data_IF_342136391622
#
_entry.id   IF_342136391622
#
_cell.length_a   1.000
_cell.length_b   1.000
_cell.length_c   1.000
_cell.angle_alpha   90.00
_cell.angle_beta   90.00
_cell.angle_gamma   90.00
#
_symmetry.space_group_name_H-M   'P 1'
#
loop_
_entity.id
_entity.type
_entity.pdbx_description
1 polymer ?
#
# COMPACT_ATOMS: atom_id res chain seq x y z
N UNK A 1 -2.20 -3.57 -26.91
CA UNK A 1 -2.75 -2.06 -25.93
C UNK A 1 -2.15 -2.01 -24.69
N UNK A 2 -2.15 -0.41 -24.88
CA UNK A 2 -1.90 0.11 -23.25
C UNK A 2 -2.52 -0.17 -22.06
N UNK A 3 -1.97 -1.08 -21.03
CA UNK A 3 -2.21 -1.26 -19.90
C UNK A 3 -2.54 -0.61 -18.74
N UNK A 4 -3.26 -0.24 -17.91
CA UNK A 4 -3.19 0.91 -16.83
C UNK A 4 -2.23 0.16 -15.93
N UNK A 5 -1.06 1.01 -15.42
CA UNK A 5 -0.74 0.62 -13.96
C UNK A 5 -0.92 1.06 -12.82
N UNK A 6 -0.64 0.84 -12.12
CA UNK A 6 -0.80 1.21 -10.78
C UNK A 6 0.65 2.21 -9.94
N UNK A 7 0.16 3.35 -9.52
CA UNK A 7 1.10 4.35 -9.36
C UNK A 7 1.93 3.91 -7.74
N UNK A 8 3.18 3.46 -8.20
CA UNK A 8 4.11 2.84 -7.10
C UNK A 8 4.95 4.23 -5.88
N UNK A 9 4.62 5.29 -6.34
CA UNK A 9 5.38 6.57 -5.59
C UNK A 9 5.03 6.11 -4.06
N UNK A 10 3.85 5.75 -4.03
CA UNK A 10 3.41 5.62 -2.27
C UNK A 10 4.70 4.65 -1.37
N UNK A 11 5.54 3.88 -1.75
CA UNK A 11 7.12 3.48 -1.28
C UNK A 11 7.59 5.02 -0.91
N UNK A 12 7.73 5.88 -1.83
CA UNK A 12 8.81 7.19 -1.38
C UNK A 12 7.74 8.41 -0.25
N UNK A 13 6.90 7.73 -0.17
CA UNK A 13 5.77 9.15 0.88
C UNK A 13 6.37 8.66 2.55
N UNK A 14 6.39 9.83 2.78
CA UNK A 14 6.82 10.12 4.46
C UNK A 14 6.05 9.51 4.77
N UNK A 15 6.64 8.63 6.60
CA UNK A 15 5.79 7.65 7.46
C UNK A 15 4.75 8.17 7.93
N UNK A 16 4.39 9.39 7.92
CA UNK A 16 2.45 9.45 8.20
C UNK A 16 1.72 9.62 6.74
N UNK A 17 2.02 9.93 5.90
CA UNK A 17 1.66 10.01 4.27
C UNK A 17 1.59 8.84 3.63
N UNK A 18 2.39 7.54 4.51
CA UNK A 18 2.76 6.13 3.72
C UNK A 18 1.51 5.14 4.34
N UNK A 19 1.24 5.79 6.32
CA UNK A 19 0.32 5.48 7.19
C UNK A 19 -0.93 5.50 6.75
N UNK A 20 -1.33 7.07 6.04
CA UNK A 20 -2.44 7.50 5.63
C UNK A 20 -3.26 6.92 4.14
N UNK A 21 -2.04 6.35 3.39
CA UNK A 21 -2.42 5.73 2.23
C UNK A 21 -2.61 4.45 2.28
N UNK A 22 -2.30 3.91 3.46
CA UNK A 22 -2.26 2.31 3.69
C UNK A 22 -3.47 2.25 4.29
N UNK A 23 -4.40 3.45 4.91
CA UNK A 23 -5.76 3.47 5.44
C UNK A 23 -6.79 3.82 4.22
N UNK A 24 -6.24 4.50 3.57
CA UNK A 24 -6.63 4.64 2.00
C UNK A 24 -7.47 3.11 1.10
N UNK A 25 -6.18 2.44 0.69
CA UNK A 25 -6.06 1.37 0.16
C UNK A 25 -7.11 0.06 1.44
N UNK A 26 -6.96 0.21 2.60
CA UNK A 26 -7.41 -0.95 3.63
C UNK A 26 -9.30 -0.80 3.26
N UNK A 27 -9.16 0.83 3.08
CA UNK A 27 -10.85 1.12 3.06
C UNK A 27 -11.63 0.57 1.26
N UNK A 28 -10.67 0.85 0.74
CA UNK A 28 -10.83 0.98 -0.43
C UNK A 28 -11.34 -0.69 -0.57
N UNK A 29 -10.03 -1.51 -0.59
CA UNK A 29 -10.25 -3.28 -0.67
C UNK A 29 -11.40 -3.14 0.39
N UNK A 30 -11.56 -3.06 1.13
CA UNK A 30 -12.57 -3.84 2.06
C UNK A 30 -13.73 -3.71 1.93
N UNK A 31 -14.64 -5.14 1.41
CA UNK A 31 -15.73 -5.21 0.38
C UNK A 31 -15.68 -4.95 -1.24
N UNK A 32 -14.60 -5.02 -1.34
CA UNK A 32 -15.25 -4.50 -2.98
C UNK A 32 -14.76 -6.07 -3.81
N UNK A 33 -15.88 -5.81 -5.07
CA UNK A 33 -16.22 -7.05 -5.36
C UNK A 33 -15.72 -7.44 -6.57
N UNK A 34 -14.78 -6.44 -7.01
CA UNK A 34 -13.98 -6.45 -8.22
C UNK A 34 -12.73 -7.01 -7.60
N UNK A 35 -12.39 -7.05 -6.14
CA UNK A 35 -10.79 -7.81 -5.67
C UNK A 35 -11.02 -8.40 -4.28
N UNK A 36 -11.92 -9.30 -5.34
CA UNK A 36 -12.45 -10.52 -3.70
C UNK A 36 -11.16 -11.64 -3.19
N UNK A 37 -10.13 -11.70 -4.01
CA UNK A 37 -9.06 -12.66 -3.23
C UNK A 37 -7.89 -12.20 -3.43
N UNK A 38 -7.13 -10.84 -2.37
CA UNK A 38 -6.24 -9.83 -2.70
C UNK A 38 -5.17 -10.73 -2.09
N UNK A 39 -3.67 -10.74 -2.16
CA UNK A 39 -3.01 -11.67 -1.94
C UNK A 39 -2.58 -11.04 -0.76
N UNK A 40 -2.50 -10.23 -0.86
CA UNK A 40 -2.50 -9.82 1.33
C UNK A 40 -3.78 -8.81 1.62
N UNK A 41 -4.66 -9.71 2.40
CA UNK A 41 -5.95 -9.61 3.27
C UNK A 41 -6.02 -8.21 3.58
N UNK A 42 -7.23 -7.46 3.59
CA UNK A 42 -7.31 -6.44 4.31
C UNK A 42 -7.24 -6.77 6.12
N UNK A 43 -7.34 -7.52 6.55
CA UNK A 43 -6.91 -7.71 8.15
C UNK A 43 -5.30 -7.96 7.99
N UNK A 44 -4.67 -8.71 7.06
CA UNK A 44 -3.06 -8.65 7.12
C UNK A 44 -2.61 -6.82 6.77
N UNK A 45 -3.54 -6.48 6.00
CA UNK A 45 -2.63 -5.12 5.30
C UNK A 45 -2.83 -4.42 6.78
N UNK A 46 -3.92 -4.34 7.70
CA UNK A 46 -4.13 -3.67 9.05
C UNK A 46 -3.04 -4.09 9.84
N UNK A 47 -2.92 -5.64 9.96
CA UNK A 47 -1.61 -5.94 11.02
C UNK A 47 -1.05 -5.35 10.82
N UNK A 48 0.11 -5.01 9.61
CA UNK A 48 0.87 -4.55 9.30
C UNK A 48 1.26 -3.16 9.20
N UNK A 49 0.03 -2.08 9.16
CA UNK A 49 0.24 -0.57 9.55
C UNK A 49 0.55 -0.35 10.24
N UNK A 50 -0.78 -1.68 11.86
CA UNK A 50 -0.61 -0.82 12.91
C UNK A 50 1.08 -1.43 13.24
N UNK A 51 1.69 -2.35 13.22
CA UNK A 51 3.21 -2.69 13.21
C UNK A 51 4.55 -1.35 12.95
N UNK A 52 3.77 -1.05 11.91
CA UNK A 52 4.39 -0.05 11.40
C UNK A 52 4.31 1.33 12.63
N UNK A 53 2.51 1.74 12.52
CA UNK A 53 2.77 2.86 13.56
C UNK A 53 3.05 2.37 14.76
N UNK A 54 3.64 1.15 15.58
CA UNK A 54 3.67 0.97 16.76
C UNK A 54 5.61 1.35 16.34
N UNK A 55 6.16 0.75 15.59
CA UNK A 55 6.95 0.57 15.45
C UNK A 55 7.83 2.20 15.29
N UNK A 56 7.14 2.97 14.73
CA UNK A 56 7.32 4.58 14.63
C UNK A 56 7.29 5.32 15.47
N UNK A 57 5.98 4.84 16.70
CA UNK A 57 5.92 5.74 17.98
C UNK A 57 7.22 4.98 19.15
N UNK A 58 7.56 3.86 18.94
CA UNK A 58 8.75 3.35 19.75
C UNK A 58 10.23 3.90 19.16
N UNK A 59 10.70 4.40 18.24
CA UNK A 59 11.62 4.88 17.06
C UNK A 59 11.51 6.45 17.26
N UNK A 60 10.63 6.88 17.85
CA UNK A 60 10.17 8.92 18.20
C UNK A 60 10.73 9.00 19.64
N UNK A 61 10.32 7.85 20.18
CA UNK A 61 10.54 7.94 22.01
C UNK A 61 11.66 7.23 22.26
N UNK A 62 12.85 6.58 21.69
CA UNK A 62 14.20 5.63 22.48
C UNK A 62 14.92 6.18 21.50
N UNK A 63 14.75 6.90 20.14
CA UNK A 63 16.03 7.72 19.49
C UNK A 63 16.95 6.99 19.20
N UNK A 64 17.02 5.64 19.34
CA UNK A 64 18.30 4.63 18.93
C UNK A 64 18.36 4.19 17.86
N UNK A 65 19.54 3.52 17.53
CA UNK A 65 19.92 2.79 15.60
C UNK A 65 18.37 1.70 16.15
N UNK A 66 18.78 1.05 17.00
CA UNK A 66 17.96 -0.47 16.99
C UNK A 66 16.04 -0.09 16.57
N UNK A 67 15.85 0.82 17.08
CA UNK A 67 14.25 1.26 17.10
C UNK A 67 13.79 1.73 15.60
N UNK A 68 15.02 2.77 15.11
CA UNK A 68 14.90 2.83 13.97
C UNK A 68 14.76 1.84 12.72
N UNK A 69 15.88 0.68 12.70
CA UNK A 69 15.85 -0.14 12.30
C UNK A 69 14.69 -1.01 12.30
N UNK A 70 14.20 -1.38 13.82
CA UNK A 70 12.44 -2.31 13.75
C UNK A 70 11.80 -1.05 12.83
N UNK A 71 11.87 0.06 12.77
CA UNK A 71 10.55 1.25 12.05
C UNK A 71 11.10 0.86 10.61
N UNK A 72 11.79 0.49 10.33
CA UNK A 72 12.39 0.83 8.73
C UNK A 72 12.08 -1.03 8.02
N UNK A 73 12.21 -1.76 8.90
CA UNK A 73 11.93 -3.38 8.66
C UNK A 73 10.16 -3.03 8.45
N UNK A 74 9.36 -2.57 9.50
CA UNK A 74 8.12 -2.08 9.34
C UNK A 74 7.36 -2.22 7.81
N UNK A 75 7.99 -0.64 7.86
CA UNK A 75 7.95 -0.02 6.74
C UNK A 75 8.10 -0.83 5.58
N UNK A 76 9.01 -1.31 4.82
CA UNK A 76 9.28 -2.32 4.08
C UNK A 76 8.23 -3.59 4.03
N UNK A 77 8.06 -3.98 5.16
CA UNK A 77 6.68 -5.00 5.37
C UNK A 77 5.41 -4.40 4.78
N UNK A 78 5.14 -3.46 5.21
CA UNK A 78 3.89 -2.47 4.45
C UNK A 78 3.79 -1.91 3.42
N UNK A 79 5.12 -1.51 2.65
CA UNK A 79 5.04 -1.38 1.09
C UNK A 79 5.62 -2.24 0.53
N UNK A 80 5.84 -3.85 0.92
CA UNK A 80 5.97 -4.51 0.00
C UNK A 80 4.59 -5.43 -0.05
N UNK A 81 3.74 -5.34 1.04
CA UNK A 81 2.50 -5.62 1.01
C UNK A 81 1.51 -4.75 0.05
N UNK A 82 1.29 -3.95 0.18
CA UNK A 82 1.35 -2.50 -0.93
C UNK A 82 1.56 -2.65 -2.30
N UNK A 83 2.77 -3.80 -2.14
CA UNK A 83 2.92 -3.73 -3.93
C UNK A 83 2.71 -4.80 -4.25
N UNK A 84 2.58 -5.74 -3.29
CA UNK A 84 1.76 -7.29 -3.82
C UNK A 84 -0.09 -6.80 -4.40
N UNK A 85 -0.68 -5.80 -3.45
CA UNK A 85 -2.06 -5.65 -3.98
C UNK A 85 -2.06 -4.74 -5.10
N UNK A 86 -0.70 -3.97 -5.16
CA UNK A 86 -1.19 -3.12 -6.50
C UNK A 86 -0.61 -3.67 -7.39
N UNK A 87 0.05 -4.55 -7.49
CA UNK A 87 0.28 -5.48 -8.67
C UNK A 87 -1.14 -6.53 -9.08
N UNK A 88 -1.96 -7.16 -8.36
CA UNK A 88 -2.62 -8.03 -8.34
C UNK A 88 -4.09 -6.88 -8.56
N UNK A 89 -3.64 -5.65 -8.11
CA UNK A 89 -5.08 -4.49 -8.95
C UNK A 89 -4.33 -4.43 -10.55
N UNK A 90 -3.66 -4.13 -10.94
CA UNK A 90 -2.97 -3.74 -12.42
C UNK A 90 -3.11 -5.24 -13.02
N UNK A 91 -3.33 -6.45 -12.49
CA UNK A 91 -3.74 -7.49 -13.15
C UNK A 91 -5.58 -7.84 -13.17
N UNK A 92 -6.20 -7.48 -11.95
CA UNK A 92 -7.43 -7.73 -12.08
C UNK A 92 -8.61 -7.08 -12.67
N UNK A 93 -7.62 -5.43 -13.04
CA UNK A 93 -8.46 -4.34 -13.14
C UNK A 93 -9.08 -4.60 -14.68
N UNK A 94 -8.52 -5.37 -15.36
CA UNK A 94 -8.39 -5.56 -17.09
C UNK A 94 -8.99 -4.54 -17.93
N UNK A 95 -7.56 -3.63 -17.53
CA UNK A 95 -7.62 -1.97 -18.55
C UNK A 95 -9.03 -1.36 -18.21
N UNK A 96 -9.49 -1.76 -16.91
CA UNK A 96 -10.65 -0.81 -16.99
C UNK A 96 -10.41 0.41 -15.72
N UNK A 97 -10.22 1.79 -15.94
CA UNK A 97 -9.76 2.67 -14.92
C UNK A 97 -10.95 2.81 -14.12
N UNK A 98 -12.20 2.20 -14.13
CA UNK A 98 -13.35 3.03 -13.17
C UNK A 98 -12.76 1.75 -11.76
N UNK A 99 -12.44 0.35 -12.39
CA UNK A 99 -12.73 -0.89 -11.73
C UNK A 99 -10.72 -0.84 -10.94
N UNK A 100 -9.67 0.14 -11.60
CA UNK A 100 -8.67 0.11 -10.75
C UNK A 100 -8.57 1.58 -9.93
N UNK A 101 -9.54 2.39 -9.76
CA UNK A 101 -10.05 3.21 -9.20
C UNK A 101 -10.68 2.96 -7.83
N UNK A 102 -11.75 2.20 -7.89
CA UNK A 102 -12.16 1.33 -7.04
C UNK A 102 -11.28 0.76 -5.96
N UNK A 103 -10.20 0.00 -5.98
CA UNK A 103 -9.36 0.09 -4.85
C UNK A 103 -8.44 1.04 -4.32
N UNK A 104 -8.75 2.59 -4.71
CA UNK A 104 -8.32 3.57 -4.24
C UNK A 104 -6.68 3.53 -4.63
N UNK A 105 -6.30 2.97 -5.49
CA UNK A 105 -4.91 3.05 -5.95
C UNK A 105 -4.92 4.21 -6.81
N UNK A 106 -4.18 4.87 -7.17
CA UNK A 106 -3.71 5.62 -8.43
C UNK A 106 -3.47 4.98 -9.60
N UNK A 107 -3.91 5.26 -10.69
CA UNK A 107 -3.26 4.72 -11.94
C UNK A 107 -2.09 5.86 -11.99
N UNK A 108 -1.11 5.09 -12.59
CA UNK A 108 0.31 5.68 -13.20
C UNK A 108 -0.30 6.65 -14.35
N UNK A 109 0.33 7.68 -14.25
CA UNK A 109 0.38 8.29 -15.86
C UNK A 109 0.84 8.06 -16.57
N UNK A 110 0.29 7.87 -17.70
CA UNK A 110 1.16 7.04 -18.81
C UNK A 110 1.95 8.17 -19.51
N UNK A 111 3.41 7.98 -18.96
CA UNK A 111 4.17 7.96 -20.13
C UNK A 111 4.21 7.93 -21.49
N UNK A 112 3.80 8.47 -22.37
CA UNK A 112 3.69 8.51 -23.43
C UNK A 112 5.59 8.60 -24.02
N UNK A 113 5.84 7.21 -24.06
CA UNK A 113 6.86 7.18 -24.36
C UNK A 113 7.30 6.09 -26.04
#
# INVERSE_FOLDING_TARGET
MPRYKVCLAFAELADVALDEFAVAIITGMTGNASYPTPPVTVAQLGMLRSAFEDAAVAAAAQRGRAATAAKNLARDALVLALRKNAAYVELTCNNDLPTLLSSWFEAASHLET
#
